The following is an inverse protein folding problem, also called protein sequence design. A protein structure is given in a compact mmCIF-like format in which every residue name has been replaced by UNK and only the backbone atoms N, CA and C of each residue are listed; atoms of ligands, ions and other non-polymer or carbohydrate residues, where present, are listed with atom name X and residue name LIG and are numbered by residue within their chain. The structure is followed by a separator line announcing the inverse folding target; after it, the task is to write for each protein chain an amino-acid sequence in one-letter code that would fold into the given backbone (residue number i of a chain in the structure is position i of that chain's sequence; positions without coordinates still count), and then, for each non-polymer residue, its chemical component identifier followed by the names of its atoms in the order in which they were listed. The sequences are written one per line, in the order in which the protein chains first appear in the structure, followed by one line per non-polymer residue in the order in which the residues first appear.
data_IF_827997445454
#
_entry.id   IF_827997445454
#
_cell.length_a   1.000
_cell.length_b   1.000
_cell.length_c   1.000
_cell.angle_alpha   90.00
_cell.angle_beta   90.00
_cell.angle_gamma   90.00
#
_symmetry.space_group_name_H-M   'P 1'
#
loop_
_entity.id
_entity.type
_entity.pdbx_description
1 polymer ?
#
# COMPACT_ATOMS: atom_id res chain seq x y z
N UNK A 1 -40.69 -4.00 36.11
CA UNK A 1 -39.50 -4.25 35.88
C UNK A 1 -38.76 -5.58 34.87
N UNK A 2 -40.07 -6.55 35.23
CA UNK A 2 -39.58 -7.74 34.32
C UNK A 2 -39.21 -7.79 32.61
N UNK A 3 -40.15 -6.59 32.49
CA UNK A 3 -40.40 -6.34 31.22
C UNK A 3 -39.21 -5.76 30.06
N UNK A 4 -38.60 -4.69 31.43
CA UNK A 4 -37.46 -3.93 30.83
C UNK A 4 -36.05 -4.44 30.63
N UNK A 5 -36.22 -5.55 31.50
CA UNK A 5 -34.62 -6.54 30.91
C UNK A 5 -35.00 -7.44 29.55
N UNK A 6 -36.29 -8.23 29.62
CA UNK A 6 -36.32 -8.75 28.15
C UNK A 6 -36.16 -7.95 27.22
N UNK A 7 -36.16 -6.35 27.05
CA UNK A 7 -36.20 -5.47 26.17
C UNK A 7 -34.85 -5.09 25.51
N UNK A 8 -33.63 -5.20 26.81
CA UNK A 8 -32.58 -5.07 26.66
C UNK A 8 -31.83 -6.28 26.27
N UNK A 9 -32.15 -7.63 26.52
CA UNK A 9 -31.33 -8.53 25.64
C UNK A 9 -31.83 -8.67 24.24
N UNK A 10 -32.75 -8.44 23.62
CA UNK A 10 -33.09 -8.35 22.28
C UNK A 10 -32.32 -7.32 21.37
N UNK A 11 -31.60 -6.70 21.90
CA UNK A 11 -30.67 -5.35 21.53
C UNK A 11 -29.21 -6.01 21.23
N UNK A 12 -28.84 -7.37 22.14
CA UNK A 12 -27.25 -7.88 21.58
C UNK A 12 -27.48 -8.44 20.15
N UNK A 13 -27.28 -7.55 19.18
CA UNK A 13 -27.20 -8.05 17.92
C UNK A 13 -25.90 -9.16 18.06
N UNK A 14 -26.26 -10.46 17.91
CA UNK A 14 -25.15 -11.27 17.74
C UNK A 14 -23.72 -10.42 16.82
N UNK A 15 -22.45 -10.30 17.88
CA UNK A 15 -21.46 -9.44 17.30
C UNK A 15 -20.95 -10.88 16.25
N UNK A 16 -21.32 -10.94 15.27
CA UNK A 16 -21.13 -11.52 13.91
C UNK A 16 -19.20 -11.55 14.27
N UNK A 17 -19.25 -13.25 14.07
CA UNK A 17 -17.95 -13.54 15.03
C UNK A 17 -16.63 -13.11 13.60
N UNK A 18 -16.15 -12.30 13.74
CA UNK A 18 -15.13 -11.15 13.01
C UNK A 18 -14.44 -12.47 11.88
N UNK A 19 -14.66 -12.83 11.47
CA UNK A 19 -13.95 -13.68 10.07
C UNK A 19 -11.95 -13.39 10.28
N UNK A 20 -11.20 -13.83 10.48
CA UNK A 20 -9.74 -14.29 10.51
C UNK A 20 -9.28 -12.68 9.80
N UNK A 21 -8.88 -12.04 9.95
CA UNK A 21 -8.06 -10.84 8.94
C UNK A 21 -7.45 -11.53 7.94
N UNK A 22 -7.30 -11.44 6.51
CA UNK A 22 -6.54 -11.77 5.97
C UNK A 22 -5.12 -10.98 6.10
N UNK A 23 -4.21 -12.20 6.39
CA UNK A 23 -2.37 -11.42 6.35
C UNK A 23 -2.38 -10.22 5.17
N UNK A 24 -1.75 -9.12 5.29
CA UNK A 24 -0.58 -8.70 4.08
C UNK A 24 0.14 -9.66 3.73
N UNK A 25 0.43 -9.23 2.43
CA UNK A 25 0.92 -9.35 1.25
C UNK A 25 2.34 -8.65 1.54
N UNK A 26 3.52 -9.35 2.30
CA UNK A 26 5.12 -8.68 2.01
C UNK A 26 6.10 -9.75 1.67
N UNK A 27 7.20 -9.26 1.07
CA UNK A 27 8.27 -9.57 0.45
C UNK A 27 9.17 -9.70 1.66
N UNK A 28 9.90 -10.94 1.73
CA UNK A 28 10.55 -10.83 2.89
C UNK A 28 11.98 -11.80 2.51
N UNK A 29 12.38 -11.96 1.07
CA UNK A 29 13.30 -12.17 0.59
C UNK A 29 14.42 -11.60 0.22
N UNK A 30 14.94 -10.65 1.17
CA UNK A 30 15.96 -9.41 1.24
C UNK A 30 16.53 -10.17 2.46
N UNK A 31 18.22 -10.23 1.44
CA UNK A 31 19.11 -10.37 2.76
C UNK A 31 19.53 -8.73 3.10
N UNK A 32 19.48 -7.94 4.60
CA UNK A 32 19.73 -7.03 4.76
C UNK A 32 20.81 -6.82 4.93
N UNK A 33 22.34 -7.78 5.53
CA UNK A 33 23.98 -7.72 5.25
C UNK A 33 23.75 -7.01 3.79
N UNK A 34 23.46 -7.99 2.86
CA UNK A 34 23.68 -8.07 1.43
C UNK A 34 23.61 -6.29 0.69
N UNK A 35 22.28 -6.06 1.09
CA UNK A 35 22.09 -4.50 0.93
C UNK A 35 22.53 -3.28 1.06
N UNK A 36 23.03 -3.57 2.53
CA UNK A 36 23.90 -2.36 3.63
C UNK A 36 24.66 -2.68 2.86
N UNK A 37 26.10 -3.67 2.35
CA UNK A 37 26.88 -3.89 1.71
C UNK A 37 26.93 -2.82 0.48
N UNK A 38 25.72 -3.32 -0.63
CA UNK A 38 25.59 -2.66 -1.16
C UNK A 38 25.70 -1.25 -1.54
N UNK A 39 24.83 -0.52 -0.55
CA UNK A 39 24.36 0.62 -0.38
C UNK A 39 25.77 1.12 0.38
N UNK A 40 26.87 0.36 0.96
CA UNK A 40 27.86 1.26 1.05
C UNK A 40 28.96 1.57 -0.10
N UNK A 41 28.92 0.30 -0.74
CA UNK A 41 29.87 0.21 -2.30
C UNK A 41 29.00 1.47 -2.99
N UNK A 42 28.20 1.33 -3.09
CA UNK A 42 27.24 2.31 -3.70
C UNK A 42 27.93 4.27 -4.00
N UNK A 43 27.95 4.43 -2.60
CA UNK A 43 28.38 5.25 -1.75
C UNK A 43 29.76 5.50 -2.21
N UNK A 44 30.27 4.73 -2.20
CA UNK A 44 31.88 5.14 -2.22
C UNK A 44 32.75 6.16 -1.86
N UNK A 45 33.56 7.07 -2.17
CA UNK A 45 33.87 8.34 -1.48
C UNK A 45 33.22 9.20 -1.25
N UNK A 46 31.84 9.13 -1.37
CA UNK A 46 30.82 10.25 -0.88
C UNK A 46 30.67 10.20 0.60
N UNK A 47 30.98 8.44 1.12
CA UNK A 47 30.61 8.45 2.55
C UNK A 47 31.49 9.32 3.44
N UNK A 48 31.41 10.85 3.37
CA UNK A 48 31.90 11.63 4.61
C UNK A 48 31.81 11.02 5.83
N UNK A 49 32.23 11.99 7.11
CA UNK A 49 32.61 11.52 8.22
C UNK A 49 31.14 11.63 9.11
N UNK A 50 30.58 12.77 8.80
CA UNK A 50 29.45 13.19 9.04
C UNK A 50 27.98 12.51 8.86
N UNK A 51 28.19 11.41 7.33
CA UNK A 51 27.27 10.45 7.35
C UNK A 51 27.47 9.22 7.88
N UNK A 52 28.31 8.74 8.66
CA UNK A 52 29.44 7.55 9.18
C UNK A 52 28.23 7.19 10.17
N UNK A 53 27.86 7.87 11.09
CA UNK A 53 27.18 7.92 12.09
C UNK A 53 25.74 7.28 12.02
N UNK A 54 25.38 7.80 10.82
CA UNK A 54 23.76 7.28 10.33
C UNK A 54 23.93 6.18 9.66
N UNK A 55 25.04 6.29 8.84
CA UNK A 55 24.97 4.97 8.29
C UNK A 55 25.69 3.39 9.24
N UNK A 56 25.86 3.81 10.59
CA UNK A 56 26.18 2.93 11.39
C UNK A 56 24.55 2.41 12.10
N UNK A 57 24.10 3.61 12.77
CA UNK A 57 22.83 3.79 13.13
C UNK A 57 21.51 2.53 12.23
N UNK A 58 21.66 2.92 10.96
CA UNK A 58 20.94 2.25 9.75
C UNK A 58 21.44 0.47 9.84
N UNK A 59 22.74 0.72 10.09
CA UNK A 59 23.16 -1.01 10.52
C UNK A 59 22.94 -1.62 11.26
N UNK A 60 22.96 -1.02 12.47
CA UNK A 60 22.58 -1.66 13.78
C UNK A 60 21.25 -2.19 13.95
N UNK A 61 20.18 -1.13 12.78
CA UNK A 61 18.64 -1.61 13.48
C UNK A 61 18.43 -2.63 12.44
N UNK A 62 19.29 -2.47 10.85
CA UNK A 62 18.56 -3.31 9.97
C UNK A 62 19.95 -5.07 9.30
N UNK A 63 20.88 -4.82 10.20
CA UNK A 63 21.90 -5.80 10.01
C UNK A 63 22.20 -6.81 11.49
N UNK A 64 21.86 -5.98 12.10
CA UNK A 64 22.64 -6.14 13.68
C UNK A 64 20.59 -6.49 14.42
N UNK A 65 19.89 -6.56 13.76
CA UNK A 65 18.37 -6.56 14.37
C UNK A 65 18.57 -5.91 15.72
N UNK A 66 19.55 -4.48 16.36
CA UNK A 66 18.90 -3.47 16.86
C UNK A 66 17.37 -3.12 17.00
N UNK A 67 16.74 -2.73 17.74
CA UNK A 67 15.52 -1.58 18.25
C UNK A 67 16.01 -0.14 17.30
N UNK A 68 14.51 0.44 17.21
CA UNK A 68 14.63 1.38 16.70
C UNK A 68 15.62 2.69 17.54
N UNK A 69 15.74 2.15 19.00
CA UNK A 69 16.63 3.10 20.22
C UNK A 69 17.72 3.57 19.53
N UNK A 70 18.28 2.43 18.20
CA UNK A 70 19.89 2.87 17.90
C UNK A 70 19.72 3.94 16.89
N UNK A 71 18.00 4.50 16.37
CA UNK A 71 18.17 5.78 15.27
C UNK A 71 17.82 6.95 16.20
N UNK A 72 18.66 7.85 15.50
CA UNK A 72 18.53 9.51 16.53
C UNK A 72 17.67 9.80 15.11
N UNK A 73 17.78 11.02 15.54
CA UNK A 73 16.55 12.07 15.07
C UNK A 73 17.59 12.33 13.31
N UNK A 74 18.58 12.71 13.73
CA UNK A 74 19.45 12.80 12.24
C UNK A 74 19.65 11.30 11.14
N UNK A 75 19.15 10.38 11.74
CA UNK A 75 18.72 9.23 10.56
C UNK A 75 17.57 9.66 9.57
N UNK A 76 17.11 9.92 9.97
CA UNK A 76 16.10 10.24 8.93
C UNK A 76 15.91 11.45 8.16
N UNK A 77 17.04 12.52 8.64
CA UNK A 77 17.55 13.52 7.78
C UNK A 77 18.36 13.19 6.57
N UNK A 78 19.20 12.27 7.06
CA UNK A 78 20.30 11.22 6.01
C UNK A 78 19.71 10.93 4.92
N UNK A 79 18.93 9.81 5.69
CA UNK A 79 17.76 9.34 4.41
C UNK A 79 16.74 10.16 3.81
N UNK A 80 16.56 11.70 4.06
CA UNK A 80 16.09 12.85 3.53
C UNK A 80 17.72 12.95 2.00
N UNK A 81 18.18 13.20 2.85
CA UNK A 81 19.39 13.71 1.64
C UNK A 81 19.72 12.57 0.64
N UNK A 82 20.12 11.41 1.17
CA UNK A 82 20.24 10.11 0.10
C UNK A 82 19.14 10.34 -1.00
N UNK A 83 17.82 10.39 -0.90
CA UNK A 83 17.05 10.09 -1.38
C UNK A 83 16.73 11.78 -2.79
N UNK A 84 16.94 12.75 -2.08
CA UNK A 84 16.73 13.63 -2.38
C UNK A 84 18.13 14.32 -3.26
N UNK A 85 19.55 14.35 -2.96
CA UNK A 85 20.46 14.07 -3.20
C UNK A 85 20.44 13.48 -5.15
N UNK A 86 20.18 14.86 -5.76
CA UNK A 86 20.28 14.11 -7.73
C UNK A 86 21.60 13.98 -7.82
N UNK A 87 22.84 14.03 -7.46
CA UNK A 87 24.19 13.49 -7.68
C UNK A 87 24.39 12.80 -7.58
N UNK A 88 23.48 11.88 -6.33
CA UNK A 88 23.74 10.23 -6.16
C UNK A 88 23.23 9.53 -7.91
N UNK A 89 24.31 8.66 -7.45
CA UNK A 89 23.80 7.63 -8.76
C UNK A 89 22.36 7.02 -8.10
N UNK A 90 21.45 6.52 -9.25
CA UNK A 90 20.30 5.89 -8.30
C UNK A 90 20.32 4.80 -8.10
N UNK A 91 21.30 3.87 -7.92
CA UNK A 91 21.71 2.46 -7.70
C UNK A 91 22.05 2.99 -5.57
N UNK A 92 22.25 4.25 -5.26
CA UNK A 92 22.07 4.47 -4.07
C UNK A 92 20.82 4.53 -3.51
N UNK A 93 19.91 5.22 -3.78
CA UNK A 93 18.37 5.04 -4.17
C UNK A 93 18.07 3.74 -3.76
N UNK A 94 18.21 3.01 -4.47
CA UNK A 94 17.59 1.77 -4.49
C UNK A 94 17.73 0.76 -3.66
N UNK A 95 19.29 0.96 -3.47
CA UNK A 95 19.56 0.13 -1.72
C UNK A 95 19.15 0.61 -0.50
N UNK A 96 19.55 2.04 -0.64
CA UNK A 96 18.64 2.49 0.68
C UNK A 96 17.37 2.59 0.94
N UNK A 97 16.17 2.29 -0.16
CA UNK A 97 14.91 1.45 -0.09
C UNK A 97 14.61 0.31 0.16
N UNK A 98 15.69 -0.74 -0.53
CA UNK A 98 15.39 -2.41 -0.35
C UNK A 98 15.55 -2.35 1.15
N UNK A 99 16.89 -1.53 1.52
CA UNK A 99 17.06 -1.79 3.00
C UNK A 99 16.17 -0.81 4.03
N UNK A 100 15.14 0.11 3.87
CA UNK A 100 14.06 0.18 4.51
C UNK A 100 13.34 -0.66 4.39
N UNK A 101 13.22 -1.46 2.83
CA UNK A 101 12.17 -2.42 3.12
C UNK A 101 11.98 -3.75 3.80
N UNK A 102 13.66 -3.94 4.47
CA UNK A 102 13.72 -4.68 5.58
C UNK A 102 13.02 -4.20 6.79
N UNK A 103 13.62 -3.42 7.00
CA UNK A 103 13.28 -2.83 8.46
C UNK A 103 12.17 -2.36 8.39
N UNK A 104 10.86 -1.96 7.49
CA UNK A 104 9.26 -2.05 7.24
C UNK A 104 8.96 -3.37 7.66
N UNK A 105 9.58 -4.04 8.03
CA UNK A 105 8.82 -5.56 8.65
C UNK A 105 9.06 -5.83 10.08
N UNK A 106 9.71 -4.76 10.88
CA UNK A 106 9.98 -4.82 12.32
C UNK A 106 9.04 -3.88 13.10
N UNK A 107 8.40 -4.33 13.61
CA UNK A 107 7.39 -3.51 15.15
C UNK A 107 7.47 -2.11 15.67
N UNK A 108 9.00 -1.94 15.42
CA UNK A 108 9.02 -0.62 15.66
C UNK A 108 9.57 0.47 14.99
N UNK A 109 9.49 -0.15 13.36
CA UNK A 109 10.01 1.02 12.47
C UNK A 109 8.77 2.31 12.69
N UNK A 110 7.05 2.03 13.30
CA UNK A 110 7.03 3.27 13.31
C UNK A 110 7.74 4.61 14.13
N UNK A 111 8.72 4.37 14.86
CA UNK A 111 9.38 4.95 15.32
C UNK A 111 9.98 6.40 14.59
N UNK A 112 10.39 5.45 13.32
CA UNK A 112 11.31 6.01 12.34
C UNK A 112 10.13 6.96 11.38
N UNK A 113 8.86 6.28 11.03
CA UNK A 113 8.15 6.81 10.65
C UNK A 113 7.40 8.07 11.14
N UNK A 114 7.67 8.20 12.39
CA UNK A 114 6.70 9.42 12.90
C UNK A 114 7.77 10.38 13.18
N UNK A 115 9.04 9.97 12.87
CA UNK A 115 10.05 11.10 12.47
C UNK A 115 10.03 11.39 11.60
N UNK A 116 9.94 11.04 10.26
CA UNK A 116 9.12 11.74 9.16
C UNK A 116 8.32 12.46 8.79
N UNK A 117 7.20 12.39 9.77
CA UNK A 117 6.27 13.22 9.74
C UNK A 117 6.43 15.51 9.70
N UNK A 118 7.83 15.58 10.05
CA UNK A 118 8.10 16.99 9.91
C UNK A 118 8.60 17.36 8.92
N UNK A 119 8.85 16.24 7.85
CA UNK A 119 9.63 16.85 6.56
C UNK A 119 8.94 16.27 5.41
N UNK A 120 8.09 15.09 5.54
CA UNK A 120 7.61 14.11 4.71
C UNK A 120 8.84 13.40 3.79
N UNK A 121 9.88 13.73 4.32
CA UNK A 121 11.36 13.00 3.46
C UNK A 121 11.14 11.48 2.47
N UNK A 122 10.52 10.64 3.17
CA UNK A 122 9.74 9.03 2.46
C UNK A 122 8.65 9.41 1.79
N UNK A 123 7.74 10.56 2.07
CA UNK A 123 6.29 10.56 0.86
C UNK A 123 6.82 11.58 -0.03
N UNK A 124 7.17 12.23 -0.16
CA UNK A 124 7.83 13.16 -0.99
C UNK A 124 8.62 12.68 -2.26
N UNK A 125 9.71 11.99 -1.23
CA UNK A 125 10.20 10.81 -2.46
C UNK A 125 8.99 10.58 -3.00
N UNK A 126 8.12 9.41 -2.60
CA UNK A 126 7.01 8.44 -3.18
C UNK A 126 6.42 9.19 -3.74
N UNK A 127 6.12 10.61 -3.52
CA UNK A 127 5.30 10.85 -4.76
C UNK A 127 5.84 11.44 -6.11
N UNK A 128 7.04 11.30 -6.17
CA UNK A 128 7.56 11.50 -7.65
C UNK A 128 7.86 10.22 -8.17
N UNK A 129 7.36 9.27 -7.57
CA UNK A 129 7.74 7.66 -8.21
C UNK A 129 7.76 7.38 -9.61
N UNK A 130 7.23 8.11 -10.49
CA UNK A 130 7.01 8.14 -12.00
C UNK A 130 8.56 9.14 -12.68
N UNK A 131 9.36 9.60 -12.16
CA UNK A 131 10.12 10.59 -12.50
C UNK A 131 11.43 9.34 -12.16
N UNK A 132 11.57 8.89 -10.96
CA UNK A 132 12.32 7.43 -10.54
C UNK A 132 13.05 6.20 -11.73
N UNK A 133 14.18 5.98 -11.59
CA UNK A 133 14.35 4.77 -12.17
C UNK A 133 13.83 3.41 -12.13
N UNK A 134 13.33 2.81 -12.88
CA UNK A 134 13.02 1.50 -12.63
C UNK A 134 13.60 0.88 -11.47
N UNK A 135 14.78 0.28 -11.08
CA UNK A 135 15.12 0.21 -9.88
C UNK A 135 14.58 1.16 -8.67
N UNK A 136 14.72 1.80 -8.82
CA UNK A 136 13.97 3.17 -7.77
C UNK A 136 12.90 3.12 -7.65
N UNK A 137 11.20 2.59 -8.20
CA UNK A 137 10.49 2.28 -8.63
C UNK A 137 10.07 1.00 -8.09
N UNK A 138 10.86 0.25 -8.39
CA UNK A 138 10.83 -1.15 -7.83
C UNK A 138 11.29 -1.24 -5.99
N UNK A 139 12.07 -0.83 -5.87
CA UNK A 139 12.17 -0.75 -4.64
C UNK A 139 11.63 0.38 -3.56
N UNK A 140 11.17 1.18 -3.77
CA UNK A 140 9.94 2.21 -3.36
C UNK A 140 8.57 1.29 -2.88
N UNK A 141 8.38 0.46 -4.22
CA UNK A 141 7.06 -0.66 -4.16
C UNK A 141 7.29 -1.59 -2.75
N UNK A 142 8.05 -2.16 -3.12
CA UNK A 142 8.82 -3.06 -2.22
C UNK A 142 8.44 -2.67 -0.91
N UNK A 143 9.32 -1.45 -0.61
CA UNK A 143 9.56 -0.79 0.84
C UNK A 143 7.95 -0.41 1.24
N UNK A 144 6.95 0.03 0.23
CA UNK A 144 5.78 0.65 0.84
C UNK A 144 4.83 -0.66 0.89
N UNK A 145 4.68 -1.79 0.16
CA UNK A 145 4.33 -2.91 0.34
C UNK A 145 5.01 -3.39 1.58
N UNK A 146 5.69 -3.42 1.87
CA UNK A 146 6.41 -4.12 3.45
C UNK A 146 5.92 -3.42 4.39
N UNK A 147 5.53 -1.89 3.98
CA UNK A 147 5.28 -1.35 5.57
C UNK A 147 3.26 -1.49 5.89
N UNK A 148 2.91 -2.30 5.24
CA UNK A 148 1.68 -3.12 5.67
C UNK A 148 1.68 -4.26 6.72
N UNK A 149 2.98 -4.83 6.82
CA UNK A 149 3.27 -6.34 8.07
C UNK A 149 2.93 -5.58 8.92
N UNK A 150 2.89 -4.69 9.72
CA UNK A 150 2.16 -4.17 10.98
C UNK A 150 1.34 -3.33 11.05
N UNK A 151 0.47 -3.17 11.73
CA UNK A 151 -0.79 -2.23 12.08
C UNK A 151 -0.29 -0.97 12.25
N UNK A 152 0.79 -0.46 13.08
CA UNK A 152 0.72 0.68 13.10
C UNK A 152 1.89 1.51 12.28
N UNK A 153 2.58 0.92 11.52
CA UNK A 153 3.39 1.43 10.11
C UNK A 153 1.99 1.49 8.56
N UNK A 154 1.18 0.31 8.90
CA UNK A 154 -0.04 0.54 7.32
C UNK A 154 -0.88 1.24 8.06
N UNK A 155 -1.08 1.67 9.11
CA UNK A 155 -1.91 2.94 9.58
C UNK A 155 -1.62 4.59 9.58
N UNK A 156 0.37 4.54 9.37
CA UNK A 156 0.81 5.76 8.95
C UNK A 156 0.78 5.82 7.68
N UNK A 157 0.62 4.86 6.60
CA UNK A 157 0.69 4.89 5.38
C UNK A 157 -0.88 5.12 4.58
N UNK A 158 -1.61 4.84 5.34
CA UNK A 158 -3.31 5.70 5.40
C UNK A 158 -3.64 6.55 6.14
N UNK A 159 -2.98 7.30 6.71
CA UNK A 159 -2.90 8.71 7.61
C UNK A 159 -3.38 9.85 6.61
N UNK A 160 -4.69 10.10 6.83
CA UNK A 160 -5.48 11.50 5.88
C UNK A 160 -4.84 12.50 6.42
N UNK A 161 -3.67 13.27 7.22
CA UNK A 161 -3.51 14.33 7.52
C UNK A 161 -2.50 15.38 6.61
N UNK A 162 -3.43 16.03 6.06
CA UNK A 162 -2.72 17.21 4.87
C UNK A 162 -1.38 17.65 5.19
N UNK A 163 -0.31 17.70 3.93
CA UNK A 163 0.66 18.68 4.19
C UNK A 163 1.01 19.15 2.67
N UNK A 164 1.55 20.76 2.74
CA UNK A 164 1.71 20.77 1.65
C UNK A 164 3.29 20.93 1.01
N UNK A 165 3.01 20.52 -0.26
CA UNK A 165 4.40 20.45 -1.33
C UNK A 165 4.16 21.31 -2.44
N UNK A 166 4.97 22.27 -2.49
CA UNK A 166 4.73 23.38 -3.27
C UNK A 166 3.60 23.96 -3.69
N UNK A 167 2.41 23.88 -2.91
CA UNK A 167 1.01 24.18 -3.89
C UNK A 167 0.41 23.16 -3.80
N UNK A 168 1.32 21.63 -3.65
CA UNK A 168 0.16 20.81 -3.87
C UNK A 168 -0.48 20.28 -2.59
N UNK A 169 -1.83 19.93 -1.90
CA UNK A 169 -1.70 19.18 -0.96
C UNK A 169 -1.90 17.24 -0.84
N UNK A 170 -1.28 17.28 -0.42
CA UNK A 170 -0.62 15.78 -0.10
C UNK A 170 -0.89 14.87 1.33
N UNK A 171 -1.07 13.92 0.78
CA UNK A 171 -1.37 12.88 2.31
C UNK A 171 -0.81 11.50 2.29
N UNK A 172 -0.42 10.58 2.80
CA UNK A 172 0.08 9.79 3.07
C UNK A 172 -0.99 8.56 2.08
N UNK A 173 -2.30 8.65 2.77
CA UNK A 173 -2.68 7.58 2.07
C UNK A 173 -3.15 7.91 0.36
N UNK A 174 -2.76 9.52 -0.34
CA UNK A 174 -3.01 10.13 -1.44
C UNK A 174 -1.43 9.26 -2.11
N UNK A 175 -0.34 9.66 -1.77
CA UNK A 175 0.69 8.85 -2.08
C UNK A 175 1.14 7.18 -2.45
N UNK A 176 0.44 7.02 -0.99
CA UNK A 176 0.34 5.40 -1.20
C UNK A 176 -0.39 4.86 -2.20
N UNK A 177 -1.27 5.86 -2.42
CA UNK A 177 -2.52 5.25 -3.57
C UNK A 177 -1.76 5.38 -4.82
N UNK A 178 -1.25 6.25 -5.25
CA UNK A 178 -0.56 6.89 -6.17
C UNK A 178 1.03 5.46 -6.49
N UNK A 179 1.32 5.42 -5.16
CA UNK A 179 2.53 3.86 -5.40
C UNK A 179 1.79 2.97 -5.74
N UNK A 180 0.52 2.67 -5.41
CA UNK A 180 0.05 1.46 -5.75
C UNK A 180 -0.38 1.35 -7.45
N UNK A 181 -1.22 2.34 -7.64
CA UNK A 181 -1.61 2.73 -9.07
C UNK A 181 -0.62 2.62 -10.27
N UNK A 182 0.52 3.54 -9.84
CA UNK A 182 2.12 3.94 -10.53
C UNK A 182 2.15 2.00 -10.86
N UNK A 183 2.23 1.53 -9.49
CA UNK A 183 3.49 0.00 -9.73
C UNK A 183 2.21 -0.79 -10.51
N UNK A 184 1.15 -1.05 -10.48
CA UNK A 184 0.12 -1.92 -10.98
C UNK A 184 0.13 -2.14 -12.49
N UNK A 185 0.13 -0.62 -13.15
CA UNK A 185 0.18 -0.18 -14.27
C UNK A 185 1.22 -0.43 -14.75
N UNK A 186 2.19 -0.44 -14.40
CA UNK A 186 3.80 -0.25 -15.22
C UNK A 186 4.02 -1.39 -15.94
N UNK A 187 4.48 -1.35 -16.61
CA UNK A 187 4.82 -2.30 -18.22
C UNK A 187 6.40 -3.30 -17.61
N UNK A 188 6.55 -3.29 -16.08
CA UNK A 188 7.37 -4.08 -15.70
C UNK A 188 7.13 -5.24 -14.71
N UNK A 189 7.11 -6.49 -15.43
CA UNK A 189 6.25 -7.89 -14.36
C UNK A 189 6.66 -7.20 -12.95
N UNK A 190 7.60 -7.56 -12.54
CA UNK A 190 8.70 -7.11 -11.31
C UNK A 190 7.90 -6.32 -10.26
N UNK A 191 7.65 -5.10 -10.62
CA UNK A 191 7.24 -3.97 -10.19
C UNK A 191 5.32 -4.12 -10.25
N UNK A 192 4.98 -4.87 -11.28
CA UNK A 192 2.99 -5.18 -11.19
C UNK A 192 3.11 -6.04 -10.57
N UNK A 193 3.70 -7.11 -9.70
CA UNK A 193 3.66 -7.95 -8.40
C UNK A 193 3.40 -7.57 -7.12
N UNK A 194 4.17 -6.46 -7.16
CA UNK A 194 4.32 -5.44 -5.90
C UNK A 194 2.83 -4.65 -6.22
N UNK A 195 2.74 -4.42 -7.31
CA UNK A 195 1.36 -3.52 -7.59
C UNK A 195 -0.10 -4.08 -7.57
N UNK A 196 -0.03 -5.59 -7.60
CA UNK A 196 -0.97 -6.47 -7.27
C UNK A 196 -1.10 -6.59 -5.81
N UNK A 197 0.11 -7.13 -4.91
CA UNK A 197 0.13 -6.96 -3.48
C UNK A 197 -0.90 -5.76 -2.93
N UNK A 198 0.30 -4.51 -3.54
CA UNK A 198 -0.48 -3.26 -2.84
C UNK A 198 -2.17 -3.50 -2.67
N UNK A 199 -3.00 -3.66 -3.73
CA UNK A 199 -3.97 -3.33 -4.48
C UNK A 199 -5.19 -4.53 -3.18
N UNK A 200 -4.19 -5.85 -2.87
CA UNK A 200 -4.65 -6.87 -1.92
C UNK A 200 -4.29 -5.71 -0.62
N UNK A 201 -3.54 -5.51 -0.42
CA UNK A 201 -3.11 -4.90 1.28
C UNK A 201 -4.02 -3.78 1.39
N UNK A 202 -4.04 -3.03 0.74
CA UNK A 202 -5.17 -1.77 0.70
C UNK A 202 -6.56 -2.43 1.01
N UNK A 203 -7.18 -3.10 0.48
CA UNK A 203 -8.23 -3.92 -0.36
C UNK A 203 -8.81 -4.75 1.59
N UNK A 204 -7.71 -5.10 2.17
CA UNK A 204 -7.58 -5.77 3.55
C UNK A 204 -7.82 -4.94 4.39
N UNK A 205 -7.34 -3.27 4.16
CA UNK A 205 -7.43 -2.61 5.48
C UNK A 205 -9.28 -2.14 5.63
N UNK A 206 -9.34 -2.38 7.00
CA UNK A 206 -10.84 -1.63 7.45
C UNK A 206 -10.55 -0.22 7.87
N UNK A 207 -10.89 0.71 7.02
CA UNK A 207 -10.94 1.99 7.31
C UNK A 207 -12.45 2.75 7.01
N UNK A 208 -12.54 3.11 7.98
CA UNK A 208 -14.03 3.93 8.40
C UNK A 208 -13.64 5.62 7.88
N UNK A 209 -14.16 5.79 6.60
CA UNK A 209 -13.41 7.32 5.86
C UNK A 209 -13.85 7.30 5.04
N UNK A 210 -14.94 8.75 4.57
CA UNK A 210 -15.60 8.72 3.47
C UNK A 210 -13.82 8.91 2.07
N UNK A 211 -12.96 9.76 2.87
CA UNK A 211 -11.71 9.68 2.44
C UNK A 211 -11.18 7.88 1.38
N UNK A 212 -11.81 6.84 2.27
CA UNK A 212 -11.52 5.61 1.27
C UNK A 212 -12.33 5.67 0.25
N UNK A 213 -13.53 6.12 -0.12
CA UNK A 213 -14.59 5.70 -1.13
C UNK A 213 -13.85 6.38 -2.31
N UNK A 214 -13.22 7.53 -2.25
CA UNK A 214 -12.08 8.08 -3.62
C UNK A 214 -11.59 6.93 -4.03
N UNK A 215 -10.58 6.64 -3.06
CA UNK A 215 -9.72 6.01 -3.45
C UNK A 215 -9.84 4.38 -3.58
N UNK A 216 -11.30 3.71 -2.85
CA UNK A 216 -11.29 2.53 -3.80
C UNK A 216 -12.13 2.97 -5.11
N UNK A 217 -12.42 4.08 -5.32
CA UNK A 217 -12.86 4.23 -6.78
C UNK A 217 -11.19 4.76 -7.63
N UNK A 218 -10.50 5.45 -7.34
CA UNK A 218 -9.05 5.16 -8.07
C UNK A 218 -8.37 4.08 -8.02
N UNK A 219 -8.56 2.98 -7.08
CA UNK A 219 -7.67 1.77 -7.22
C UNK A 219 -8.50 1.23 -8.09
N UNK A 220 -9.98 0.75 -7.71
CA UNK A 220 -10.95 0.20 -8.93
C UNK A 220 -10.20 0.34 -10.43
N UNK A 221 -10.54 1.83 -10.46
CA UNK A 221 -10.35 1.77 -12.02
C UNK A 221 -8.65 1.58 -12.52
N UNK A 222 -7.78 1.40 -11.40
CA UNK A 222 -6.20 0.92 -11.93
C UNK A 222 -6.70 0.02 -12.63
N UNK A 223 -7.58 -0.89 -11.08
CA UNK A 223 -7.42 -2.64 -11.15
C UNK A 223 -8.18 -3.05 -12.85
N UNK A 224 -9.46 -1.81 -13.15
CA UNK A 224 -9.92 -2.33 -14.39
C UNK A 224 -9.17 -2.34 -15.22
N UNK A 225 -7.75 -1.26 -15.42
CA UNK A 225 -6.89 -1.07 -16.69
C UNK A 225 -6.27 -2.30 -16.84
N UNK A 226 -5.80 -2.67 -15.34
CA UNK A 226 -5.27 -3.91 -15.33
C UNK A 226 -5.51 -5.24 -16.07
N UNK A 227 -6.92 -5.52 -15.70
CA UNK A 227 -7.82 -6.60 -15.86
C UNK A 227 -7.43 -6.69 -17.67
N UNK A 228 -7.63 -5.56 -18.55
CA UNK A 228 -7.19 -5.71 -20.17
C UNK A 228 -5.70 -6.28 -20.70
N UNK A 229 -4.93 -6.60 -19.39
CA UNK A 229 -4.17 -6.98 -20.01
C UNK A 229 -3.53 -8.76 -19.87
N UNK A 230 -4.79 -9.42 -19.51
CA UNK A 230 -4.93 -10.79 -18.98
C UNK A 230 -3.88 -11.05 -18.38
N UNK A 231 -3.57 -10.52 -17.38
CA UNK A 231 -2.57 -10.98 -15.99
C UNK A 231 -2.58 -12.41 -15.56
N UNK A 232 -1.68 -12.83 -15.36
CA UNK A 232 -0.95 -14.29 -14.47
C UNK A 232 -2.10 -14.21 -13.64
N UNK A 233 -2.92 -16.15 -13.34
CA UNK A 233 -3.83 -16.45 -12.72
C UNK A 233 -3.79 -15.67 -11.26
N UNK A 234 -2.13 -16.09 -10.43
CA UNK A 234 -2.05 -15.29 -9.10
C UNK A 234 -2.08 -13.82 -9.16
N UNK A 235 -2.12 -13.07 -9.78
CA UNK A 235 -2.09 -11.62 -9.81
C UNK A 235 -3.50 -11.16 -10.44
N UNK A 236 -4.42 -12.16 -11.21
CA UNK A 236 -5.62 -11.62 -11.17
C UNK A 236 -6.36 -11.76 -10.34
N UNK A 237 -5.89 -13.04 -9.61
CA UNK A 237 -6.65 -13.59 -8.22
C UNK A 237 -7.14 -12.31 -7.20
N UNK A 238 -5.29 -11.66 -6.57
CA UNK A 238 -5.26 -10.63 -6.11
C UNK A 238 -5.87 -9.11 -6.61
N UNK A 239 -6.18 -8.62 -7.61
CA UNK A 239 -6.61 -7.77 -7.90
C UNK A 239 -8.35 -7.57 -8.16
N UNK A 240 -8.93 -9.08 -8.65
CA UNK A 240 -10.24 -9.56 -8.55
C UNK A 240 -10.86 -9.33 -7.07
N UNK A 241 -10.32 -9.84 -6.38
CA UNK A 241 -10.51 -10.14 -4.92
C UNK A 241 -10.37 -8.57 -4.29
N UNK A 242 -9.56 -7.70 -4.13
CA UNK A 242 -9.14 -6.07 -4.31
C UNK A 242 -10.36 -5.35 -4.78
N UNK A 243 -10.98 -5.52 -5.92
CA UNK A 243 -11.92 -5.22 -6.82
C UNK A 243 -13.05 -5.91 -5.90
N UNK A 244 -13.55 -6.32 -5.45
CA UNK A 244 -14.34 -7.06 -4.78
C UNK A 244 -14.81 -6.27 -3.81
N UNK A 245 -13.69 -6.20 -2.88
CA UNK A 245 -13.85 -5.97 -1.60
C UNK A 245 -13.97 -3.87 -1.12
N UNK A 246 -13.45 -3.66 -2.78
CA UNK A 246 -13.79 -1.73 -2.97
C UNK A 246 -15.32 -2.13 -3.43
N UNK A 247 -15.87 -2.80 -4.25
CA UNK A 247 -17.49 -2.96 -4.13
C UNK A 247 -18.48 -2.61 -2.98
N UNK A 248 -17.47 -3.37 -1.61
CA UNK A 248 -17.92 -2.91 -0.06
C UNK A 248 -17.92 -2.16 0.36
N UNK A 249 -16.45 -1.42 -0.19
CA UNK A 249 -16.20 -0.14 0.31
C UNK A 249 -17.09 1.39 -0.25
N UNK A 250 -16.81 1.01 -1.25
CA UNK A 250 -17.78 2.55 -2.54
C UNK A 250 -18.56 1.26 -2.91
N UNK A 251 -19.67 1.30 -2.42
CA UNK A 251 -21.04 0.31 -2.67
C UNK A 251 -21.86 0.84 -4.33
N UNK A 252 -21.70 2.31 -4.53
CA UNK A 252 -22.30 2.41 -5.82
C UNK A 252 -21.51 2.85 -7.02
N UNK A 253 -20.59 3.33 -6.50
CA UNK A 253 -19.18 4.30 -7.66
C UNK A 253 -18.05 3.08 -8.65
N UNK A 254 -18.02 2.32 -7.15
CA UNK A 254 -16.64 1.24 -7.66
C UNK A 254 -18.12 0.21 -9.26
N UNK A 255 -19.41 0.05 -8.19
CA UNK A 255 -20.07 -1.20 -9.40
C UNK A 255 -20.22 -0.61 -10.58
N UNK A 256 -20.83 1.20 -10.30
CA UNK A 256 -21.00 1.78 -11.88
C UNK A 256 -19.68 1.71 -12.69
N UNK A 257 -18.49 2.01 -11.56
CA UNK A 257 -17.42 2.02 -12.81
C UNK A 257 -16.95 0.63 -13.67
N UNK A 258 -17.27 -0.54 -12.96
CA UNK A 258 -17.06 -1.86 -13.64
C UNK A 258 -17.93 -1.92 -14.53
N UNK A 259 -19.28 -1.87 -14.70
CA UNK A 259 -20.32 -1.66 -15.87
C UNK A 259 -19.75 -0.58 -16.99
N UNK A 260 -19.05 0.58 -16.64
CA UNK A 260 -18.93 1.56 -17.90
C UNK A 260 -17.04 1.17 -18.27
N UNK A 261 -16.63 0.56 -17.98
CA UNK A 261 -15.03 0.58 -18.03
C UNK A 261 -14.54 -0.75 -18.50
N UNK A 262 -15.19 -1.92 -17.81
CA UNK A 262 -15.09 -3.00 -17.83
C UNK A 262 -12.69 -3.37 -17.54
N UNK A 263 -12.66 -4.36 -17.74
CA UNK A 263 -13.54 -5.62 -18.96
C UNK A 263 -14.91 -6.33 -17.53
N UNK A 264 -15.41 -6.84 -18.15
CA UNK A 264 -16.60 -7.83 -17.69
C UNK A 264 -16.68 -8.85 -16.79
N UNK A 265 -16.85 -8.62 -15.64
CA UNK A 265 -16.19 -9.90 -14.68
C UNK A 265 -16.01 -11.47 -14.48
N UNK A 266 -17.35 -11.46 -16.01
CA UNK A 266 -17.29 -12.99 -16.73
C UNK A 266 -16.59 -13.00 -17.63
N UNK A 267 -16.23 -12.42 -18.12
CA UNK A 267 -14.67 -12.88 -18.82
C UNK A 267 -13.67 -13.76 -18.06
N UNK A 268 -13.34 -13.77 -16.99
CA UNK A 268 -12.29 -14.42 -16.29
C UNK A 268 -13.03 -15.67 -15.72
N UNK A 269 -13.98 -16.24 -15.86
CA UNK A 269 -14.65 -16.96 -15.48
C UNK A 269 -14.09 -18.42 -16.31
N UNK A 270 -13.86 -19.80 -15.16
CA UNK A 270 -13.31 -20.64 -16.12
C UNK A 270 -11.18 -20.93 -15.70
N UNK A 271 -11.18 -19.63 -15.48
CA UNK A 271 -9.62 -19.08 -15.02
C UNK A 271 -8.78 -20.06 -13.52
N UNK A 272 -9.73 -20.43 -12.83
CA UNK A 272 -9.37 -20.84 -11.64
C UNK A 272 -10.58 -20.86 -10.72
N UNK A 273 -11.24 -22.06 -9.84
CA UNK A 273 -11.80 -22.18 -8.99
C UNK A 273 -12.24 -20.79 -7.78
N UNK A 274 -10.94 -20.55 -7.30
CA UNK A 274 -11.32 -18.92 -6.64
C UNK A 274 -11.50 -18.07 -7.25
N UNK A 275 -11.38 -17.76 -8.53
CA UNK A 275 -11.58 -17.09 -9.28
C UNK A 275 -12.99 -16.37 -9.76
N UNK A 276 -13.67 -18.10 -9.95
CA UNK A 276 -14.77 -18.23 -10.24
C UNK A 276 -15.68 -17.87 -9.24
N UNK A 277 -15.61 -18.52 -8.11
CA UNK A 277 -16.10 -17.80 -6.96
C UNK A 277 -15.94 -15.90 -6.62
N UNK A 278 -15.21 -15.17 -7.09
CA UNK A 278 -14.82 -13.87 -6.52
C UNK A 278 -15.98 -13.00 -8.25
N UNK A 279 -15.64 -13.83 -9.08
CA UNK A 279 -16.89 -13.37 -10.37
C UNK A 279 -17.89 -13.64 -10.22
N UNK A 280 -18.89 -14.57 -9.09
CA UNK A 280 -19.57 -14.97 -8.92
C UNK A 280 -20.56 -13.50 -7.63
N UNK A 281 -19.76 -13.36 -7.07
CA UNK A 281 -19.62 -12.18 -5.85
C UNK A 281 -19.79 -11.12 -6.35
N UNK A 282 -19.26 -10.30 -7.70
CA UNK A 282 -19.05 -9.25 -7.85
C UNK A 282 -20.00 -9.39 -8.80
N UNK A 283 -20.46 -10.23 -9.56
CA UNK A 283 -21.87 -10.13 -10.92
C UNK A 283 -23.04 -9.91 -8.98
N UNK A 284 -23.01 -10.96 -8.98
CA UNK A 284 -24.49 -10.59 -7.65
C UNK A 284 -24.22 -9.25 -6.88
N UNK A 285 -23.19 -8.74 -7.01
CA UNK A 285 -22.94 -7.23 -6.32
C UNK A 285 -23.93 -6.55 -7.60
N UNK A 286 -23.31 -6.90 -8.72
CA UNK A 286 -23.85 -5.60 -9.81
C UNK A 286 -24.82 -5.63 -10.09
N UNK A 287 -26.02 -6.67 -10.13
CA UNK A 287 -27.40 -6.99 -10.17
C UNK A 287 -27.78 -6.35 -8.96
N UNK A 288 -27.67 -6.61 -7.25
CA UNK A 288 -28.06 -5.84 -6.13
C UNK A 288 -28.34 -4.27 -6.36
N UNK A 289 -27.36 -3.49 -6.78
CA UNK A 289 -26.81 -2.45 -6.81
C UNK A 289 -27.80 -1.51 -7.73
N UNK A 290 -28.75 -2.41 -8.84
CA UNK A 290 -30.19 -1.85 -9.51
C UNK A 290 -31.42 -1.43 -8.88
N UNK A 291 -31.14 -2.24 -7.72
CA UNK A 291 -32.82 -2.06 -7.63
C UNK A 291 -33.27 -1.12 -6.19
N UNK A 292 -31.77 0.03 -6.07
CA UNK A 292 -31.77 0.85 -5.30
C UNK A 292 -31.94 2.40 -5.41
N UNK A 293 -31.89 2.61 -7.38
CA UNK A 293 -32.91 3.76 -7.37
C UNK A 293 -33.95 3.64 -7.17
N UNK A 294 -34.57 4.82 -6.24
CA UNK A 294 -36.41 5.11 -6.19
C UNK A 294 -36.35 5.38 -8.19
N UNK A 295 -37.40 4.75 -8.92
CA UNK A 295 -37.69 5.68 -9.88
C UNK A 295 -38.75 6.88 -9.20
N UNK A 296 -38.44 8.29 -9.53
CA UNK A 296 -38.87 9.26 -9.78
C UNK A 296 -40.05 9.60 -10.05
N UNK A 297 -40.84 9.56 -9.88
CA UNK A 297 -42.76 9.72 -10.20
C UNK A 297 -42.02 10.71 -11.26
N UNK A 298 -42.60 11.05 -12.12
CA UNK A 298 -42.88 11.84 -13.57
C UNK A 298 -43.74 12.75 -13.27
#
# INVERSE_FOLDING_TARGET
MADAEKLLEAIEEPVAEEKPKEPPIVFRDLNPKAEYDSLCRNLGERNIPEDRQALSEIKEYTVKDEGAWALSDETIHFIGKLLHDKELKPGVRSKLLRLLACAALKDDIILLLHQDRKEHQLMNYAHDMELHSHEEQEALALFICNLFETTSSSEWLLYISEWNREGLQLSNVRVTTKVAVTALLSNMPTLQEKGTALMHNLATKEVKSAVFDDIATELSMAILQFLTSNPKEEWLFRAMKALLRFCQISYNDVPALIKMIGPEPAKFKGVSDRIDEIVDQITFKLETTHYRQPEVPA
#
